data_IF_096929224068
#
_entry.id   IF_096929224068
#
_cell.length_a   1.000
_cell.length_b   1.000
_cell.length_c   1.000
_cell.angle_alpha   90.00
_cell.angle_beta   90.00
_cell.angle_gamma   90.00
#
_symmetry.space_group_name_H-M   'P 1'
#
loop_
_entity.id
_entity.type
_entity.pdbx_description
1 polymer ?
#
# COMPACT_ATOMS: atom_id res chain seq x y z
N UNK A 1 28.78 -6.42 7.21
CA UNK A 1 27.78 -5.43 7.96
C UNK A 1 26.80 -5.91 6.41
N UNK A 2 25.58 -6.59 6.95
CA UNK A 2 25.20 -7.12 5.82
C UNK A 2 23.81 -6.30 5.61
N UNK A 3 23.55 -5.74 4.07
CA UNK A 3 23.23 -5.21 3.48
C UNK A 3 21.79 -5.77 3.48
N UNK A 4 20.65 -5.24 4.51
CA UNK A 4 19.41 -5.33 4.54
C UNK A 4 18.80 -5.15 2.92
N UNK A 5 18.81 -6.34 1.65
CA UNK A 5 17.83 -5.78 0.63
C UNK A 5 16.51 -5.28 1.66
N UNK A 6 16.17 -4.30 1.96
CA UNK A 6 14.87 -3.74 1.92
C UNK A 6 14.07 -4.79 1.24
N UNK A 7 13.30 -6.43 1.15
CA UNK A 7 12.72 -7.02 0.74
C UNK A 7 11.28 -6.44 0.09
N UNK A 8 10.71 -5.71 -0.82
CA UNK A 8 9.41 -5.09 -0.64
C UNK A 8 8.06 -6.08 -0.65
N UNK A 9 8.64 -7.16 -0.20
CA UNK A 9 7.44 -8.21 0.15
C UNK A 9 8.56 -9.64 1.53
N UNK A 10 7.55 -9.76 2.30
CA UNK A 10 8.49 -10.46 3.25
C UNK A 10 7.97 -12.09 2.72
N UNK A 11 9.27 -12.69 3.33
CA UNK A 11 9.62 -13.77 2.85
C UNK A 11 8.20 -14.87 3.21
N UNK A 12 7.48 -14.51 4.19
CA UNK A 12 6.14 -15.21 3.81
C UNK A 12 4.71 -14.99 3.47
N UNK A 13 4.97 -13.46 2.55
CA UNK A 13 4.32 -12.91 2.02
C UNK A 13 3.65 -13.69 0.53
N UNK A 14 1.94 -14.02 0.41
CA UNK A 14 1.40 -14.71 -0.46
C UNK A 14 1.90 -14.32 -1.99
N UNK A 15 2.88 -12.97 -1.91
CA UNK A 15 3.02 -12.33 -3.63
C UNK A 15 4.64 -12.98 -3.88
N UNK A 16 5.12 -13.74 -2.90
CA UNK A 16 6.29 -14.67 -3.11
C UNK A 16 6.12 -16.01 -3.83
N UNK A 17 5.90 -15.88 -5.12
CA UNK A 17 5.12 -16.80 -6.06
C UNK A 17 6.59 -17.63 -6.00
N UNK A 18 7.78 -17.44 -5.77
CA UNK A 18 8.77 -18.43 -5.61
C UNK A 18 8.47 -19.81 -4.17
N UNK A 19 7.59 -19.34 -3.16
CA UNK A 19 7.39 -20.35 -2.45
C UNK A 19 6.78 -21.41 -2.87
N UNK A 20 7.43 -22.50 -2.66
CA UNK A 20 6.88 -24.13 -3.24
C UNK A 20 5.33 -24.79 -2.48
N UNK A 21 4.93 -23.65 -1.60
CA UNK A 21 3.45 -24.20 -0.89
C UNK A 21 2.52 -23.42 -1.65
N UNK A 22 2.44 -22.90 -2.79
CA UNK A 22 1.39 -22.42 -3.50
C UNK A 22 0.98 -23.28 -4.44
N UNK A 23 0.14 -23.61 -4.28
CA UNK A 23 -1.17 -24.50 -5.15
C UNK A 23 -1.10 -24.14 -6.86
N UNK A 24 0.00 -25.34 -7.67
CA UNK A 24 0.02 -25.14 -8.44
C UNK A 24 -1.36 -24.90 -9.43
N UNK A 25 -2.16 -25.86 -9.10
CA UNK A 25 -3.35 -25.65 -10.16
C UNK A 25 -3.93 -24.17 -10.60
N UNK A 26 -4.01 -23.50 -9.17
CA UNK A 26 -4.74 -22.02 -9.26
C UNK A 26 -3.58 -21.20 -9.77
N UNK A 27 -2.41 -21.67 -10.27
CA UNK A 27 -1.27 -20.22 -9.92
C UNK A 27 -1.90 -19.74 -11.22
N UNK A 28 -1.94 -19.95 -12.70
CA UNK A 28 -2.03 -18.85 -13.83
C UNK A 28 -3.70 -18.54 -13.28
N UNK A 29 -4.42 -18.61 -12.91
CA UNK A 29 -5.99 -18.51 -12.68
C UNK A 29 -5.66 -17.20 -11.29
N UNK A 30 -5.11 -17.13 -10.72
CA UNK A 30 -4.51 -16.43 -9.37
C UNK A 30 -3.74 -15.11 -10.22
N UNK A 31 -2.81 -15.69 -10.92
CA UNK A 31 -2.45 -14.64 -12.06
C UNK A 31 -3.10 -13.58 -12.82
N UNK A 32 -3.63 -14.45 -13.33
CA UNK A 32 -4.55 -13.79 -14.60
C UNK A 32 -5.49 -12.75 -13.79
N UNK A 33 -6.25 -13.39 -12.69
CA UNK A 33 -7.22 -11.70 -11.91
C UNK A 33 -6.85 -11.03 -10.85
N UNK A 34 -5.52 -11.26 -10.56
CA UNK A 34 -4.56 -10.41 -9.93
C UNK A 34 -4.40 -9.08 -11.30
N UNK A 35 -3.83 -9.63 -12.12
CA UNK A 35 -2.91 -8.55 -13.75
C UNK A 35 -4.62 -7.99 -13.93
N UNK A 36 -5.86 -8.75 -14.14
CA UNK A 36 -6.75 -8.00 -14.45
C UNK A 36 -7.58 -6.72 -13.24
N UNK A 37 -7.76 -7.46 -11.71
CA UNK A 37 -7.86 -6.57 -10.81
C UNK A 37 -7.08 -5.83 -10.74
N UNK A 38 -5.64 -5.35 -11.09
CA UNK A 38 -4.59 -4.41 -11.20
C UNK A 38 -5.26 -3.19 -12.28
N UNK A 39 -5.69 -4.14 -12.99
CA UNK A 39 -5.86 -2.99 -14.74
C UNK A 39 -7.07 -2.17 -13.92
N UNK A 40 -8.27 -3.00 -13.15
CA UNK A 40 -9.28 -1.81 -12.99
C UNK A 40 -9.06 -0.87 -11.56
N UNK A 41 -8.18 -1.13 -11.19
CA UNK A 41 -7.66 -0.27 -9.66
C UNK A 41 -8.02 1.18 -10.39
N UNK A 42 -8.26 2.45 -9.26
CA UNK A 42 -8.51 3.92 -9.96
C UNK A 42 -7.15 4.12 -9.85
N UNK A 43 -7.60 5.27 -10.72
CA UNK A 43 -6.79 5.76 -11.62
C UNK A 43 -5.76 6.76 -10.74
N UNK A 44 -4.45 6.57 -10.94
CA UNK A 44 -3.65 7.75 -9.84
C UNK A 44 -3.04 8.70 -10.97
N UNK A 45 -3.18 9.41 -10.82
CA UNK A 45 -2.66 11.02 -12.06
C UNK A 45 -1.70 11.58 -11.85
N UNK A 46 -1.43 11.85 -10.50
CA UNK A 46 -0.43 12.54 -9.40
C UNK A 46 -0.61 14.12 -9.51
N UNK A 47 -1.63 14.31 -9.49
CA UNK A 47 -2.18 15.34 -9.90
C UNK A 47 -2.62 16.26 -8.51
N UNK A 48 -2.70 15.64 -7.76
CA UNK A 48 -2.94 15.73 -5.97
C UNK A 48 -2.04 17.46 -5.91
N UNK A 49 -2.56 18.74 -5.38
CA UNK A 49 -2.18 19.66 -4.97
C UNK A 49 -1.33 19.13 -3.61
N UNK A 50 -1.68 17.77 -2.69
CA UNK A 50 -0.98 17.82 -1.55
C UNK A 50 0.07 16.52 -1.43
N UNK A 51 0.28 16.69 -3.34
CA UNK A 51 1.77 15.09 -3.36
C UNK A 51 2.56 15.63 -2.70
N UNK A 52 3.34 16.93 -2.27
CA UNK A 52 4.07 17.55 -1.37
C UNK A 52 4.13 16.82 -0.13
N UNK A 53 3.00 17.03 0.42
CA UNK A 53 3.05 16.34 2.04
C UNK A 53 3.16 14.24 2.24
N UNK A 54 2.77 14.28 1.25
CA UNK A 54 2.93 12.55 0.78
C UNK A 54 3.85 11.76 1.69
N UNK A 55 5.41 12.28 1.71
CA UNK A 55 6.70 11.48 2.20
C UNK A 55 6.64 11.58 3.28
N UNK A 56 5.67 12.29 4.36
CA UNK A 56 5.73 12.92 5.87
C UNK A 56 4.47 12.13 6.32
N UNK A 57 3.43 12.07 5.35
CA UNK A 57 2.39 11.04 5.72
C UNK A 57 2.57 9.55 5.79
N UNK A 58 3.42 9.77 5.20
CA UNK A 58 3.79 7.91 4.63
C UNK A 58 4.92 7.30 5.88
N UNK A 59 5.70 8.34 6.00
CA UNK A 59 6.43 8.03 7.25
C UNK A 59 6.09 8.09 8.35
N UNK A 60 4.76 9.45 8.80
CA UNK A 60 3.92 8.65 10.17
C UNK A 60 3.31 7.44 9.87
N UNK A 61 2.50 7.27 8.66
CA UNK A 61 1.89 5.76 8.42
C UNK A 61 2.70 4.53 8.78
N UNK A 62 3.75 4.52 8.16
CA UNK A 62 4.90 3.85 8.53
C UNK A 62 5.68 3.41 10.36
N UNK A 63 5.48 4.65 11.05
CA UNK A 63 5.87 4.97 12.22
C UNK A 63 4.47 4.39 13.21
N UNK A 64 3.76 4.20 12.78
CA UNK A 64 2.08 3.88 13.44
C UNK A 64 2.44 2.40 12.93
N UNK A 65 2.36 2.34 11.96
CA UNK A 65 2.15 0.48 11.71
C UNK A 65 3.12 -0.26 12.25
N UNK A 66 3.97 0.07 12.22
CA UNK A 66 5.20 0.06 12.83
C UNK A 66 5.04 -0.25 14.68
N UNK A 67 4.29 0.68 15.15
CA UNK A 67 4.13 0.67 16.96
C UNK A 67 2.57 -0.31 17.04
N UNK A 68 1.98 -0.15 16.14
CA UNK A 68 0.91 -1.31 16.18
C UNK A 68 1.00 -2.77 15.69
N UNK A 69 2.39 -3.12 15.35
CA UNK A 69 2.91 -4.74 14.78
C UNK A 69 2.01 -4.98 13.24
N UNK A 70 1.43 -3.76 12.63
CA UNK A 70 0.38 -4.01 11.31
C UNK A 70 1.09 -4.52 10.28
N UNK A 71 0.53 -5.21 9.56
CA UNK A 71 1.06 -5.72 8.25
C UNK A 71 1.46 -5.03 7.24
N UNK A 72 2.74 -5.28 6.87
CA UNK A 72 2.72 -4.27 5.57
C UNK A 72 1.82 -4.24 4.11
N UNK A 73 1.12 -5.41 4.16
CA UNK A 73 0.25 -5.21 3.65
C UNK A 73 -0.84 -4.52 3.57
N UNK A 74 -0.90 -3.91 4.99
CA UNK A 74 -2.04 -3.17 5.72
C UNK A 74 -1.32 -1.75 5.75
N UNK A 75 -0.32 -1.41 6.22
CA UNK A 75 0.17 -0.33 5.56
C UNK A 75 0.06 0.19 4.08
N UNK A 76 0.86 -0.81 3.28
CA UNK A 76 0.89 -0.80 1.70
C UNK A 76 -1.03 -0.31 1.00
N UNK A 77 -1.72 -0.97 1.62
CA UNK A 77 -3.54 -0.55 1.26
C UNK A 77 -3.49 0.44 1.91
N UNK A 78 -3.66 1.30 3.36
CA UNK A 78 -3.43 2.29 3.54
C UNK A 78 -2.80 3.40 2.77
N UNK A 79 -1.96 3.56 2.28
CA UNK A 79 -0.73 4.59 1.40
C UNK A 79 -1.74 4.33 -0.02
N UNK A 80 -2.21 3.65 -0.40
CA UNK A 80 -2.83 3.32 -1.92
C UNK A 80 -4.46 4.26 -1.79
N UNK A 81 -5.16 3.70 -0.77
CA UNK A 81 -6.40 4.62 -0.57
C UNK A 81 -5.75 6.29 -0.26
N UNK A 82 -4.76 6.51 0.37
CA UNK A 82 -4.73 7.88 0.51
C UNK A 82 -4.21 8.41 -0.61
N UNK A 83 -3.30 7.86 -1.37
CA UNK A 83 -3.33 8.67 -2.89
C UNK A 83 -4.77 8.43 -3.36
N UNK A 84 -5.17 7.50 -3.95
CA UNK A 84 -6.70 8.24 -4.73
C UNK A 84 -7.36 8.60 -3.95
N UNK A 85 -7.15 8.90 -2.62
CA UNK A 85 -8.53 10.30 -1.95
C UNK A 85 -7.79 11.71 -2.34
N UNK A 86 -6.49 11.49 -2.08
CA UNK A 86 -5.32 13.23 -2.34
C UNK A 86 -5.92 13.58 -4.09
N UNK A 87 -5.57 12.38 -4.98
CA UNK A 87 -5.49 12.69 -6.33
C UNK A 87 -7.11 13.46 -7.32
N UNK A 88 -7.95 13.05 -6.42
CA UNK A 88 -9.76 12.84 -6.58
C UNK A 88 -10.69 14.28 -5.30
N UNK A 89 -9.39 15.04 -4.33
CA UNK A 89 -10.20 15.74 -3.45
C UNK A 89 -9.13 16.90 -3.03
N UNK A 90 -9.66 18.06 -3.32
CA UNK A 90 -8.71 19.14 -2.85
C UNK A 90 -9.02 19.29 -1.76
N UNK A 91 -7.99 18.58 -0.34
CA UNK A 91 -8.18 18.25 1.22
C UNK A 91 -7.18 19.70 2.02
N UNK A 92 -7.78 19.96 2.64
CA UNK A 92 -6.71 21.29 3.45
C UNK A 92 -5.57 20.36 4.16
N UNK A 93 -4.55 20.95 4.08
CA UNK A 93 -3.36 20.21 4.62
C UNK A 93 -3.41 19.93 5.85
N UNK A 94 -3.65 20.63 7.01
CA UNK A 94 -4.20 20.68 8.07
C UNK A 94 -5.28 19.29 8.58
N UNK A 95 -6.02 18.64 7.84
CA UNK A 95 -6.79 17.42 7.52
C UNK A 95 -6.03 16.05 7.24
N UNK A 96 -5.20 16.47 6.45
CA UNK A 96 -4.43 15.34 5.76
C UNK A 96 -3.52 13.93 6.92
N UNK A 97 -3.18 14.28 7.83
CA UNK A 97 -2.89 13.37 9.08
C UNK A 97 -4.25 12.39 9.40
N UNK A 98 -5.26 13.49 9.46
CA UNK A 98 -6.30 12.56 10.06
C UNK A 98 -7.23 11.60 9.15
N UNK A 99 -7.20 12.29 7.88
CA UNK A 99 -7.70 11.42 6.44
C UNK A 99 -6.73 10.18 6.34
N UNK A 100 -5.25 10.09 6.50
CA UNK A 100 -4.30 9.11 6.45
C UNK A 100 -4.31 8.09 7.66
N UNK A 101 -4.81 8.66 9.02
CA UNK A 101 -5.16 7.72 10.11
C UNK A 101 -6.62 7.01 9.46
N UNK A 102 -7.65 7.70 9.36
CA UNK A 102 -8.72 6.47 8.83
C UNK A 102 -8.47 5.40 7.78
N UNK A 103 -7.57 5.89 6.58
CA UNK A 103 -7.08 4.90 5.40
C UNK A 103 -6.39 3.60 5.87
N UNK A 104 -5.60 4.16 7.39
CA UNK A 104 -5.09 3.11 7.92
C UNK A 104 -6.29 2.28 9.08
N UNK A 105 -7.31 2.70 9.63
CA UNK A 105 -8.11 2.21 9.82
C UNK A 105 -9.14 1.13 9.18
N UNK A 106 -9.40 1.68 8.33
CA UNK A 106 -9.81 1.12 7.45
C UNK A 106 -9.15 -0.26 6.36
N UNK A 107 -7.83 -0.07 6.45
CA UNK A 107 -6.96 -1.06 5.69
C UNK A 107 -6.73 -2.68 6.78
#
# INVERSE_FOLDING_TARGET
MVENKHLLVSEGSLFNVQNETWNKEYAEDYKSIIKQKELLKIPFSHQSPQIFYRKSIVEHLKDFAAKKRLSHSCLHLAVYMLDVFMDNHSILPARLYLVANVCLLLA
#
